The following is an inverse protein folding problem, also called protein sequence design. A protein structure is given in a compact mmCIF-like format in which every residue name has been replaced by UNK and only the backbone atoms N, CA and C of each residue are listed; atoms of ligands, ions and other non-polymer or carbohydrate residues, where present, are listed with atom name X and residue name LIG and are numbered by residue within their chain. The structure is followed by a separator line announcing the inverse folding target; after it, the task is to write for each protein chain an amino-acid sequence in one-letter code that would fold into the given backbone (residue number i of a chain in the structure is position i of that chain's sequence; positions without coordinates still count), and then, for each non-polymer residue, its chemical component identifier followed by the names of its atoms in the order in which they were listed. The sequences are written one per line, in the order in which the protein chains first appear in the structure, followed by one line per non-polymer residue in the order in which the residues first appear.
data_IF_120928339419
#
_entry.id   IF_120928339419
#
_cell.length_a   1.000
_cell.length_b   1.000
_cell.length_c   1.000
_cell.angle_alpha   90.00
_cell.angle_beta   90.00
_cell.angle_gamma   90.00
#
_symmetry.space_group_name_H-M   'P 1'
#
loop_
_entity.id
_entity.type
_entity.pdbx_description
1 polymer ?
#
# COMPACT_ATOMS: atom_id res chain seq x y z
N UNK A 1 10.93 8.55 0.82
CA UNK A 1 10.17 7.32 1.09
C UNK A 1 11.03 5.55 1.62
N UNK A 2 10.07 5.41 2.90
CA UNK A 2 10.93 3.87 3.59
C UNK A 2 9.78 3.08 3.55
N UNK A 3 9.99 2.08 2.48
CA UNK A 3 9.43 0.68 2.62
C UNK A 3 10.15 -0.56 2.97
N UNK A 4 9.57 -1.30 3.57
CA UNK A 4 9.89 -2.74 4.10
C UNK A 4 8.76 -3.85 3.65
N UNK A 5 9.42 -4.55 2.61
CA UNK A 5 8.49 -5.75 2.17
C UNK A 5 8.42 -6.93 3.49
N UNK A 6 6.86 -7.06 4.18
CA UNK A 6 7.31 -8.01 5.33
C UNK A 6 6.94 -9.71 4.43
N UNK A 7 6.77 -9.62 3.31
CA UNK A 7 7.06 -10.88 2.42
C UNK A 7 8.24 -11.22 2.02
N UNK A 8 8.93 -10.33 1.33
CA UNK A 8 10.37 -10.79 0.90
C UNK A 8 11.07 -10.13 1.74
N UNK A 9 11.35 -9.56 2.97
CA UNK A 9 12.03 -9.13 3.69
C UNK A 9 13.01 -7.68 2.90
N UNK A 10 12.70 -7.38 1.44
CA UNK A 10 13.61 -6.11 1.52
C UNK A 10 13.22 -5.21 1.73
N UNK A 11 14.29 -4.04 1.85
CA UNK A 11 14.43 -2.44 2.26
C UNK A 11 14.42 -1.76 0.62
N UNK A 12 13.89 -0.36 1.27
CA UNK A 12 14.02 0.49 0.37
C UNK A 12 13.73 1.74 0.87
N UNK A 13 14.82 2.45 0.91
CA UNK A 13 14.78 3.66 1.08
C UNK A 13 15.42 4.82 0.15
N UNK A 14 14.49 5.46 -0.54
CA UNK A 14 14.74 6.73 -1.40
C UNK A 14 13.67 7.90 -1.61
N UNK A 15 14.44 8.78 -2.28
CA UNK A 15 13.82 10.13 -2.73
C UNK A 15 12.98 9.80 -3.99
N UNK A 16 11.77 10.18 -3.88
CA UNK A 16 11.13 9.74 -5.38
C UNK A 16 10.66 10.71 -6.08
N UNK A 17 10.78 12.10 -5.23
CA UNK A 17 10.35 13.60 -6.17
C UNK A 17 11.26 14.34 -5.59
N UNK A 18 11.82 14.86 -6.24
CA UNK A 18 12.53 16.39 -6.45
C UNK A 18 12.87 17.39 -7.81
N UNK A 19 12.56 18.47 -7.22
CA UNK A 19 12.93 19.55 -8.11
C UNK A 19 11.51 19.61 -9.06
N UNK A 20 10.60 19.50 -8.64
CA UNK A 20 9.25 19.28 -9.28
C UNK A 20 8.69 18.14 -10.40
N UNK A 21 9.17 17.48 -9.89
CA UNK A 21 9.59 16.01 -10.94
C UNK A 21 10.00 15.12 -10.15
N UNK A 22 9.22 13.76 -10.54
CA UNK A 22 9.38 12.12 -10.23
C UNK A 22 10.62 11.53 -10.22
N UNK A 23 11.57 11.24 -10.01
CA UNK A 23 12.94 10.60 -10.14
C UNK A 23 12.34 8.82 -10.50
N UNK A 24 13.02 8.85 -11.92
CA UNK A 24 12.82 7.81 -12.87
C UNK A 24 13.27 6.43 -11.53
N UNK A 25 14.64 6.41 -11.53
CA UNK A 25 15.17 4.95 -10.94
C UNK A 25 14.55 4.99 -9.69
N UNK A 26 14.06 5.66 -8.66
CA UNK A 26 13.45 5.64 -7.59
C UNK A 26 11.72 5.12 -7.65
N UNK A 27 11.16 5.41 -9.19
CA UNK A 27 9.82 5.12 -8.97
C UNK A 27 9.98 3.74 -9.30
N UNK A 28 11.01 3.01 -9.83
CA UNK A 28 11.07 1.83 -10.34
C UNK A 28 11.50 0.97 -9.14
N UNK A 29 12.18 1.56 -8.49
CA UNK A 29 12.85 0.63 -7.18
C UNK A 29 11.83 0.23 -6.30
N UNK A 30 10.27 1.63 -6.14
CA UNK A 30 9.58 1.58 -5.47
C UNK A 30 8.32 0.57 -5.96
N UNK A 31 8.40 0.66 -7.63
CA UNK A 31 7.67 -0.46 -8.19
C UNK A 31 8.34 -1.99 -8.04
N UNK A 32 9.22 -2.13 -8.10
CA UNK A 32 10.02 -3.52 -7.94
C UNK A 32 9.77 -3.74 -6.16
N UNK A 33 9.56 -3.01 -5.09
CA UNK A 33 9.61 -3.77 -3.63
C UNK A 33 7.82 -3.89 -3.57
N UNK A 34 6.89 -3.02 -4.66
CA UNK A 34 5.79 -3.09 -4.04
C UNK A 34 5.09 -4.35 -5.35
N UNK A 35 5.98 -5.20 -5.53
CA UNK A 35 5.25 -6.04 -6.81
C UNK A 35 4.86 -6.93 -5.79
N UNK A 36 3.50 -7.95 -6.91
CA UNK A 36 3.31 -8.80 -6.62
C UNK A 36 4.22 -10.29 -6.19
N UNK A 37 4.30 -10.19 -5.01
CA UNK A 37 5.03 -11.62 -3.95
C UNK A 37 4.92 -12.65 -4.48
N UNK A 38 3.87 -12.91 -4.53
CA UNK A 38 3.47 -14.34 -4.99
C UNK A 38 4.10 -15.30 -6.59
N UNK A 39 4.17 -14.00 -7.34
CA UNK A 39 4.79 -14.08 -8.70
C UNK A 39 5.41 -13.61 -9.55
N UNK A 40 5.81 -12.66 -8.46
CA UNK A 40 6.91 -11.51 -9.28
C UNK A 40 6.71 -10.67 -10.14
N UNK A 41 5.17 -10.48 -10.91
CA UNK A 41 4.96 -9.99 -11.68
C UNK A 41 5.28 -8.40 -11.00
N UNK A 42 5.74 -7.76 -11.69
CA UNK A 42 5.82 -5.77 -11.57
C UNK A 42 5.02 -5.21 -12.53
N UNK A 43 4.23 -3.94 -12.05
CA UNK A 43 3.34 -3.50 -12.28
C UNK A 43 3.58 -1.97 -12.17
N UNK A 44 3.47 -0.96 -13.00
CA UNK A 44 4.32 0.75 -12.74
C UNK A 44 3.28 0.44 -11.86
N UNK A 45 2.77 1.59 -10.67
CA UNK A 45 1.86 1.82 -9.16
C UNK A 45 1.74 2.87 -9.68
N UNK A 46 0.30 3.33 -9.51
CA UNK A 46 -0.15 4.66 -9.77
C UNK A 46 0.77 6.10 -8.86
N UNK A 47 0.82 7.06 -9.81
CA UNK A 47 1.54 8.25 -9.12
C UNK A 47 0.82 8.89 -7.72
N UNK A 48 -0.47 8.81 -7.97
CA UNK A 48 -1.14 9.29 -6.95
C UNK A 48 -1.00 8.09 -5.87
N UNK A 49 -1.11 7.11 -5.83
CA UNK A 49 -0.51 6.35 -4.41
C UNK A 49 0.91 6.39 -3.96
N UNK A 50 1.58 7.34 -4.78
CA UNK A 50 2.60 6.97 -4.26
C UNK A 50 2.88 8.37 -3.78
N UNK A 51 2.26 9.97 -4.37
CA UNK A 51 1.59 10.52 -3.36
C UNK A 51 1.27 10.50 -1.83
N UNK A 52 -0.02 9.86 -2.06
CA UNK A 52 -0.51 9.39 -0.83
C UNK A 52 -0.22 8.71 0.31
N UNK A 53 1.18 7.75 0.07
CA UNK A 53 1.92 7.28 0.63
C UNK A 53 3.16 8.46 1.43
N UNK A 54 3.40 9.57 0.66
CA UNK A 54 4.54 10.31 1.10
C UNK A 54 3.54 11.47 1.81
N UNK A 55 2.35 11.91 1.65
CA UNK A 55 1.50 12.72 2.33
C UNK A 55 0.84 12.11 3.83
N UNK A 56 1.06 10.53 3.89
CA UNK A 56 0.38 9.89 4.94
C UNK A 56 1.46 9.56 5.77
N UNK A 57 2.92 9.82 4.99
CA UNK A 57 4.32 9.80 6.36
C UNK A 57 4.48 11.07 6.74
N UNK A 58 3.91 11.88 6.29
CA UNK A 58 3.96 13.76 6.52
C UNK A 58 3.28 13.81 7.82
N UNK A 59 2.29 13.40 7.58
CA UNK A 59 1.03 13.75 8.64
C UNK A 59 0.91 12.76 9.94
N UNK A 60 1.91 11.85 9.62
CA UNK A 60 2.21 10.44 10.79
C UNK A 60 3.59 11.22 11.32
N UNK A 61 3.96 12.05 10.78
CA UNK A 61 5.17 12.09 11.58
C UNK A 61 6.30 11.66 11.85
N UNK A 62 6.52 10.57 10.71
CA UNK A 62 7.46 9.26 10.82
C UNK A 62 8.50 9.39 10.23
N UNK A 63 9.33 8.59 10.65
CA UNK A 63 10.68 8.54 9.38
C UNK A 63 10.34 6.79 9.73
N UNK A 64 9.92 6.00 10.17
CA UNK A 64 9.69 4.82 9.95
C UNK A 64 9.25 4.11 8.92
N UNK A 65 10.16 3.11 8.39
CA UNK A 65 9.28 2.38 7.15
C UNK A 65 7.68 1.67 7.04
N UNK A 66 7.21 2.04 6.45
CA UNK A 66 6.09 1.62 6.11
C UNK A 66 6.49 0.07 5.78
N UNK A 67 5.67 -0.81 6.57
CA UNK A 67 5.62 -2.65 6.42
C UNK A 67 4.56 -2.65 5.12
N UNK A 68 4.86 -3.08 4.53
CA UNK A 68 4.30 -3.36 3.17
C UNK A 68 3.64 -4.78 3.58
N UNK A 69 2.44 -5.24 3.61
CA UNK A 69 2.01 -6.53 3.32
C UNK A 69 1.73 -6.63 2.18
N UNK A 70 1.08 -5.75 1.48
CA UNK A 70 0.03 -6.11 -0.14
C UNK A 70 0.27 -4.60 -0.77
N UNK A 71 1.21 -4.66 -2.18
CA UNK A 71 1.05 -3.63 -3.12
C UNK A 71 0.11 -4.03 -4.37
N UNK A 72 0.82 -4.11 -5.42
CA UNK A 72 0.48 -4.40 -6.37
C UNK A 72 0.26 -6.01 -6.33
N UNK A 73 -1.15 -6.63 -6.99
CA UNK A 73 -1.47 -7.98 -7.30
C UNK A 73 -2.35 -8.19 -8.42
N UNK A 74 -1.31 -9.10 -8.53
CA UNK A 74 -2.05 -9.69 -10.01
C UNK A 74 -2.93 -9.91 -10.59
N UNK A 75 -3.65 -10.02 -11.50
CA UNK A 75 -5.30 -10.92 -12.10
C UNK A 75 -4.88 -11.96 -11.59
N UNK A 76 -4.29 -13.05 -11.59
CA UNK A 76 -4.11 -14.52 -11.36
C UNK A 76 -3.67 -14.47 -9.76
N UNK A 77 -3.12 -14.01 -9.65
CA UNK A 77 -2.93 -14.14 -7.86
C UNK A 77 -4.36 -13.84 -7.07
N UNK A 78 -4.96 -12.51 -7.31
CA UNK A 78 -6.11 -12.06 -6.75
C UNK A 78 -6.83 -12.88 -7.30
N UNK A 79 -7.12 -13.59 -8.52
CA UNK A 79 -8.50 -14.60 -8.59
C UNK A 79 -8.52 -15.68 -7.35
N UNK A 80 -7.28 -15.92 -7.24
CA UNK A 80 -6.98 -17.02 -6.61
C UNK A 80 -7.32 -17.18 -5.15
N UNK A 81 -7.14 -15.78 -4.69
CA UNK A 81 -7.45 -15.29 -3.06
C UNK A 81 -8.66 -15.01 -3.22
N UNK A 82 -9.53 -14.85 -4.25
CA UNK A 82 -10.83 -14.66 -4.29
C UNK A 82 -11.70 -15.89 -4.18
N UNK A 83 -11.18 -17.43 -4.53
CA UNK A 83 -11.76 -18.09 -5.13
C UNK A 83 -11.60 -18.85 -3.80
N UNK A 84 -10.51 -18.66 -3.07
CA UNK A 84 -9.90 -18.93 -1.58
C UNK A 84 -10.72 -18.66 -0.14
N UNK A 85 -11.44 -17.57 -0.43
CA UNK A 85 -12.55 -16.75 0.44
C UNK A 85 -11.57 -16.10 1.69
N UNK A 86 -10.64 -15.16 1.21
CA UNK A 86 -9.78 -15.05 2.40
C UNK A 86 -9.92 -13.35 2.02
N UNK A 87 -11.15 -13.16 1.38
CA UNK A 87 -12.39 -11.75 1.56
C UNK A 87 -11.51 -10.62 0.76
N UNK A 88 -10.64 -10.80 -0.18
CA UNK A 88 -10.27 -9.88 -1.43
C UNK A 88 -11.55 -9.99 -2.30
N UNK A 89 -11.48 -8.64 -2.35
CA UNK A 89 -12.82 -7.98 -3.90
C UNK A 89 -12.41 -8.63 -4.83
N UNK A 90 -13.39 -9.00 -5.93
CA UNK A 90 -13.08 -9.41 -6.86
C UNK A 90 -12.48 -8.32 -8.01
N UNK A 91 -12.42 -7.00 -8.22
CA UNK A 91 -12.15 -6.31 -8.85
C UNK A 91 -11.32 -4.91 -7.80
N UNK A 92 -10.26 -5.62 -7.24
CA UNK A 92 -9.26 -4.82 -5.87
C UNK A 92 -8.41 -3.85 -6.82
N UNK A 93 -8.41 -2.59 -6.25
CA UNK A 93 -7.44 -1.57 -6.82
C UNK A 93 -6.08 -2.25 -6.71
N UNK A 94 -6.02 -3.35 -5.82
CA UNK A 94 -4.01 -3.38 -6.29
C UNK A 94 -3.94 -4.16 -7.51
N UNK A 95 -5.15 -4.79 -8.34
CA UNK A 95 -4.60 -5.03 -9.63
C UNK A 95 -4.09 -4.02 -10.34
N UNK A 96 -4.77 -2.71 -10.12
CA UNK A 96 -4.31 -1.54 -10.54
C UNK A 96 -2.98 -0.86 -10.55
N UNK A 97 -2.63 -1.32 -9.79
CA UNK A 97 -1.40 -0.79 -8.58
C UNK A 97 -1.51 0.55 -8.51
N UNK A 98 -3.00 0.72 -8.01
CA UNK A 98 -3.32 2.22 -6.89
C UNK A 98 -3.57 1.82 -5.37
N UNK A 99 -3.24 1.10 -5.01
CA UNK A 99 -3.29 0.19 -3.52
C UNK A 99 -2.48 -0.29 -2.97
N UNK A 100 -1.91 -0.07 -1.42
CA UNK A 100 -1.18 -0.65 -0.57
C UNK A 100 -1.88 -0.72 0.71
N UNK A 101 -1.78 -2.48 1.00
CA UNK A 101 -2.04 -2.57 2.48
C UNK A 101 -0.85 -2.38 3.31
N UNK A 102 -0.77 -2.03 4.79
CA UNK A 102 0.30 -1.44 5.09
C UNK A 102 0.28 -1.25 6.34
N UNK A 103 1.34 -1.06 7.26
CA UNK A 103 1.70 -0.78 8.86
C UNK A 103 2.62 -0.30 9.19
N UNK A 104 2.39 0.23 10.36
CA UNK A 104 4.10 0.67 11.08
C UNK A 104 4.64 0.39 12.29
N UNK A 105 6.03 0.01 12.48
CA UNK A 105 5.96 -0.22 14.14
C UNK A 105 6.37 0.54 14.77
N UNK A 106 6.20 2.37 14.67
CA UNK A 106 6.08 3.26 15.34
C UNK A 106 4.70 4.23 15.46
N UNK A 107 3.77 3.51 14.87
CA UNK A 107 1.96 4.46 14.55
C UNK A 107 1.31 2.78 14.92
N UNK A 108 0.32 2.83 15.65
CA UNK A 108 -0.59 1.83 15.52
C UNK A 108 -1.47 1.99 14.21
N UNK A 109 -2.22 0.69 13.91
CA UNK A 109 -2.93 0.75 12.98
C UNK A 109 -4.36 1.95 12.93
N UNK A 110 -5.06 1.66 14.42
CA UNK A 110 -5.96 3.32 14.28
C UNK A 110 -4.97 4.39 14.03
N UNK A 111 -3.93 4.89 14.46
CA UNK A 111 -3.30 6.11 14.12
C UNK A 111 -3.10 6.30 12.40
N UNK A 112 -2.94 4.97 11.53
CA UNK A 112 -2.69 5.22 10.27
C UNK A 112 -3.93 5.46 9.95
N UNK A 113 -5.04 4.69 10.20
CA UNK A 113 -6.39 4.98 9.73
C UNK A 113 -6.63 5.84 9.75
N UNK A 114 -6.48 7.13 10.67
CA UNK A 114 -7.55 7.86 11.31
C UNK A 114 -6.55 9.61 10.39
N UNK A 115 -4.93 8.98 10.40
CA UNK A 115 -4.42 9.95 9.28
C UNK A 115 -4.96 10.09 8.23
N UNK A 116 -4.63 8.66 7.65
CA UNK A 116 -5.37 8.66 6.23
C UNK A 116 -6.39 9.00 5.77
N UNK A 117 -7.78 8.58 6.40
CA UNK A 117 -9.26 9.17 6.30
C UNK A 117 -8.96 10.96 6.36
N UNK A 118 -8.18 11.08 7.22
CA UNK A 118 -8.14 13.37 7.37
C UNK A 118 -8.02 13.53 6.08
N UNK A 119 -6.49 12.99 5.40
CA UNK A 119 -6.32 13.16 3.70
C UNK A 119 -6.74 12.87 2.94
N UNK A 120 -8.22 12.43 2.90
CA UNK A 120 -9.85 12.35 1.76
C UNK A 120 -8.65 12.43 0.46
N UNK A 121 -7.77 11.11 0.41
CA UNK A 121 -6.69 10.99 -0.83
C UNK A 121 -7.01 9.95 -1.80
N UNK A 122 -8.12 9.30 -1.18
CA UNK A 122 -9.20 7.76 -1.49
C UNK A 122 -9.86 7.02 -0.81
N UNK A 123 -9.79 5.59 -0.69
CA UNK A 123 -10.29 4.31 0.27
C UNK A 123 -9.32 4.26 1.09
N UNK A 124 -9.75 3.81 2.56
CA UNK A 124 -9.38 3.82 3.64
C UNK A 124 -10.32 2.36 4.42
N UNK A 125 -9.35 1.27 4.36
CA UNK A 125 -9.89 0.52 4.87
C UNK A 125 -9.53 0.01 5.97
N UNK A 126 -9.95 -0.40 7.23
CA UNK A 126 -9.46 -0.87 8.73
C UNK A 126 -9.53 -2.26 8.92
N UNK A 127 -8.32 -2.98 8.98
CA UNK A 127 -8.25 -4.06 9.24
C UNK A 127 -7.48 -5.20 10.57
N UNK A 128 -8.36 -4.67 11.38
CA UNK A 128 -8.20 -4.88 12.84
C UNK A 128 -7.43 -6.05 13.01
N UNK A 129 -7.98 -7.29 12.31
CA UNK A 129 -8.14 -8.75 13.13
C UNK A 129 -6.61 -9.05 12.12
N UNK A 130 -6.05 -8.36 10.87
CA UNK A 130 -5.06 -8.87 9.80
C UNK A 130 -4.08 -7.95 10.56
N UNK A 131 -4.14 -6.62 10.95
CA UNK A 131 -3.14 -6.02 11.63
C UNK A 131 -2.61 -5.15 10.63
N UNK A 132 -3.48 -4.21 10.04
CA UNK A 132 -3.01 -3.35 8.57
C UNK A 132 -4.15 -2.52 8.45
N UNK A 133 -3.71 -1.62 7.72
CA UNK A 133 -4.73 -0.33 6.76
C UNK A 133 -4.14 -0.29 5.45
N UNK A 134 -5.35 -0.34 4.45
CA UNK A 134 -5.53 -0.61 3.24
C UNK A 134 -5.76 0.99 3.05
N UNK A 135 -4.62 1.64 1.50
CA UNK A 135 -4.88 2.83 1.66
C UNK A 135 -4.97 2.73 0.08
N UNK A 136 -5.47 3.74 -0.67
CA UNK A 136 -5.62 3.82 -2.07
C UNK A 136 -6.15 5.15 -2.61
N UNK A 137 -6.12 5.04 -3.46
CA UNK A 137 -6.22 6.74 -4.71
C UNK A 137 -7.58 6.36 -4.78
N UNK A 138 -8.59 5.93 -5.19
CA UNK A 138 -9.77 5.47 -6.07
C UNK A 138 -10.57 6.62 -5.42
N UNK A 139 -11.96 6.57 -5.78
CA UNK A 139 -12.83 7.35 -4.55
C UNK A 139 -12.84 7.34 -3.21
N UNK A 140 -12.91 8.26 -2.37
CA UNK A 140 -13.02 8.93 -0.87
C UNK A 140 -14.01 8.04 -0.53
N UNK A 141 -13.85 6.45 0.53
CA UNK A 141 -14.55 5.88 1.01
C UNK A 141 -13.91 5.24 2.05
N UNK A 142 -14.51 4.90 2.78
CA UNK A 142 -14.09 4.06 4.39
C UNK A 142 -14.80 2.75 4.80
N UNK A 143 -13.99 1.74 5.14
CA UNK A 143 -14.88 0.73 5.26
C UNK A 143 -13.66 -0.21 6.57
N UNK A 144 -14.45 -1.09 7.48
CA UNK A 144 -13.88 -1.99 8.16
C UNK A 144 -13.99 -3.65 7.59
N UNK A 145 -12.63 -4.35 7.58
CA UNK A 145 -12.65 -5.67 7.25
C UNK A 145 -12.79 -7.04 8.10
N UNK A 146 -13.24 -7.78 8.01
CA UNK A 146 -12.82 -9.17 8.74
C UNK A 146 -12.67 -10.17 8.33
N UNK A 147 -11.08 -9.35 7.37
CA UNK A 147 -10.31 -10.34 7.09
C UNK A 147 -9.55 -11.17 7.79
N UNK A 148 -9.37 -12.16 7.79
CA UNK A 148 -8.14 -13.37 8.70
C UNK A 148 -6.97 -13.41 7.78
N UNK A 149 -5.83 -12.89 7.76
CA UNK A 149 -5.09 -13.01 7.16
C UNK A 149 -4.32 -14.51 7.05
#
# INVERSE_FOLDING_TARGET
MSLYNTHTGEWLRTVYWADGHYIREAVRDINWILRDHDSDEIRPMNAGVLDLLGMLRDRLDTRDPFLVVCGYRSPTTNRRLYLEGVGVAKHSYHIKGMAVDLRSEGRSIEQIRDAALGLRGGGVGYYPHSGFVHVDCGPVRQWRGSVRA
#
